data_IF_948056682893
#
_entry.id   IF_948056682893
#
_cell.length_a   1.000
_cell.length_b   1.000
_cell.length_c   1.000
_cell.angle_alpha   90.00
_cell.angle_beta   90.00
_cell.angle_gamma   90.00
#
_symmetry.space_group_name_H-M   'P 1'
#
loop_
_entity.id
_entity.type
_entity.pdbx_description
1 polymer ?
#
# COMPACT_ATOMS: atom_id res chain seq x y z
N UNK A 1 -54.08 32.36 16.42
CA UNK A 1 -54.32 30.98 16.80
C UNK A 1 -53.65 29.42 16.10
N UNK A 2 -52.94 29.89 15.22
CA UNK A 2 -52.33 28.99 14.40
C UNK A 2 -50.95 28.31 14.66
N UNK A 3 -50.02 29.10 15.32
CA UNK A 3 -48.49 28.78 15.18
C UNK A 3 -48.71 27.75 16.24
N UNK A 4 -49.34 27.86 17.63
CA UNK A 4 -48.91 27.20 19.14
C UNK A 4 -50.19 25.85 18.61
N UNK A 5 -50.71 25.54 17.54
CA UNK A 5 -50.82 23.87 17.03
C UNK A 5 -49.69 23.39 16.03
N UNK A 6 -48.98 24.10 14.88
CA UNK A 6 -47.76 23.35 14.31
C UNK A 6 -47.03 22.66 15.29
N UNK A 7 -46.32 23.51 16.40
CA UNK A 7 -45.51 23.11 17.40
C UNK A 7 -46.40 22.17 18.02
N UNK A 8 -47.14 21.49 18.51
CA UNK A 8 -47.77 20.57 19.23
C UNK A 8 -47.67 19.16 18.45
N UNK A 9 -48.05 19.41 17.16
CA UNK A 9 -48.09 18.39 15.70
C UNK A 9 -46.23 18.20 15.63
N UNK A 10 -45.46 19.42 15.53
CA UNK A 10 -44.27 18.73 15.18
C UNK A 10 -43.37 17.87 16.50
N UNK A 11 -43.73 18.32 18.01
CA UNK A 11 -43.23 17.65 19.37
C UNK A 11 -43.63 16.38 19.11
N UNK A 12 -45.02 16.41 19.11
CA UNK A 12 -45.83 14.99 18.42
C UNK A 12 -45.06 13.88 18.13
N UNK A 13 -45.08 14.33 16.29
CA UNK A 13 -44.18 13.04 15.44
C UNK A 13 -42.62 12.96 15.67
N UNK A 14 -42.18 14.09 16.65
CA UNK A 14 -40.77 13.71 17.14
C UNK A 14 -40.53 12.48 18.14
N UNK A 15 -42.20 12.60 19.31
CA UNK A 15 -41.88 11.66 19.81
C UNK A 15 -42.44 10.25 19.47
N UNK A 16 -43.39 10.50 18.71
CA UNK A 16 -43.83 8.81 17.61
C UNK A 16 -42.52 7.90 16.94
N UNK A 17 -41.79 8.97 16.65
CA UNK A 17 -40.58 8.30 15.60
C UNK A 17 -39.72 7.79 16.63
N UNK A 18 -39.41 7.96 17.32
CA UNK A 18 -39.16 7.47 19.16
C UNK A 18 -39.48 5.83 19.52
N UNK A 19 -40.24 5.73 19.20
CA UNK A 19 -41.22 4.77 19.54
C UNK A 19 -41.57 3.67 18.47
N UNK A 20 -41.31 3.73 17.10
CA UNK A 20 -41.40 3.07 16.33
C UNK A 20 -39.82 2.48 16.06
N UNK A 21 -38.69 2.78 16.64
CA UNK A 21 -37.44 2.22 16.90
C UNK A 21 -37.37 0.92 17.48
N UNK A 22 -38.06 -0.11 17.21
CA UNK A 22 -38.34 -1.62 17.46
C UNK A 22 -36.58 -1.68 18.91
N UNK A 23 -36.88 -2.38 20.03
CA UNK A 23 -35.61 -2.66 20.55
C UNK A 23 -35.50 -3.43 19.67
N UNK A 24 -34.52 -4.05 19.08
CA UNK A 24 -33.55 -5.27 18.26
C UNK A 24 -33.18 -6.08 19.36
N UNK A 25 -33.80 -6.82 20.29
CA UNK A 25 -33.87 -7.65 20.88
C UNK A 25 -32.32 -8.93 20.08
N UNK A 26 -31.60 -8.61 20.54
CA UNK A 26 -30.22 -9.67 19.62
C UNK A 26 -30.57 -10.83 20.98
N UNK A 27 -31.58 -11.88 20.72
CA UNK A 27 -31.34 -12.90 20.90
C UNK A 27 -29.97 -13.89 20.68
N UNK A 28 -28.84 -13.64 21.61
CA UNK A 28 -27.96 -14.88 21.80
C UNK A 28 -28.49 -16.54 22.17
N UNK A 29 -28.71 -16.67 20.85
CA UNK A 29 -29.57 -17.80 20.76
C UNK A 29 -28.27 -19.20 21.51
N UNK A 30 -28.72 -19.67 22.68
CA UNK A 30 -28.00 -20.64 23.03
C UNK A 30 -27.96 -22.07 22.65
N UNK A 31 -27.05 -22.55 21.97
CA UNK A 31 -26.32 -23.05 20.80
C UNK A 31 -27.00 -24.20 21.25
N UNK A 32 -28.01 -25.09 20.96
CA UNK A 32 -27.30 -26.57 20.90
C UNK A 32 -26.84 -27.39 20.65
N UNK A 33 -26.23 -27.85 21.72
CA UNK A 33 -24.58 -28.34 21.61
C UNK A 33 -24.48 -29.14 20.71
N UNK A 34 -23.29 -29.02 19.95
CA UNK A 34 -23.08 -30.11 18.93
C UNK A 34 -22.04 -31.17 19.70
N UNK A 35 -22.15 -31.97 20.01
CA UNK A 35 -21.89 -32.96 20.81
C UNK A 35 -20.71 -33.48 20.03
N UNK A 36 -19.47 -32.67 20.13
CA UNK A 36 -18.03 -33.03 19.74
C UNK A 36 -17.17 -31.79 18.95
N UNK A 37 -17.91 -30.43 19.29
CA UNK A 37 -16.91 -29.39 18.50
C UNK A 37 -16.58 -28.29 19.82
N UNK A 38 -15.06 -27.77 19.47
CA UNK A 38 -14.65 -26.85 20.16
C UNK A 38 -15.62 -25.43 20.16
N UNK A 39 -15.68 -24.73 21.54
CA UNK A 39 -16.62 -23.60 21.60
C UNK A 39 -16.22 -22.38 21.61
N UNK A 40 -16.86 -21.37 20.54
CA UNK A 40 -15.86 -19.86 20.42
C UNK A 40 -17.02 -18.89 21.19
N UNK A 41 -16.82 -18.33 21.99
CA UNK A 41 -17.31 -16.94 22.39
C UNK A 41 -16.97 -16.12 22.22
N UNK A 42 -17.76 -15.10 21.15
CA UNK A 42 -17.79 -13.68 20.52
C UNK A 42 -18.27 -13.11 21.90
N UNK A 43 -17.37 -12.26 22.72
CA UNK A 43 -18.11 -11.21 23.20
C UNK A 43 -18.34 -9.85 22.49
N UNK A 44 -19.96 -9.36 22.45
CA UNK A 44 -19.95 -8.34 21.14
C UNK A 44 -20.48 -6.78 22.12
N UNK A 45 -20.23 -7.14 23.36
CA UNK A 45 -20.23 -5.96 24.25
C UNK A 45 -19.40 -4.84 23.96
N UNK A 46 -17.84 -4.69 23.99
CA UNK A 46 -17.23 -3.84 23.52
C UNK A 46 -16.11 -4.31 22.44
N UNK A 47 -15.98 -3.48 21.60
CA UNK A 47 -14.82 -3.23 20.64
C UNK A 47 -13.36 -3.03 21.23
N UNK A 48 -12.48 -4.22 21.19
CA UNK A 48 -10.85 -4.08 21.20
C UNK A 48 -10.50 -3.18 20.69
N UNK A 49 -10.73 -2.93 19.52
CA UNK A 49 -9.79 -2.04 18.39
C UNK A 49 -10.74 -1.52 17.38
N UNK A 50 -10.19 -0.44 17.03
CA UNK A 50 -11.14 -0.11 15.16
C UNK A 50 -9.87 -0.07 14.25
N UNK A 51 -10.27 -0.77 13.58
CA UNK A 51 -8.98 -1.14 12.36
C UNK A 51 -9.57 0.66 11.33
N UNK A 52 -8.30 0.93 10.71
CA UNK A 52 -8.68 1.80 10.16
C UNK A 52 -9.33 1.37 8.77
N UNK A 53 -9.72 2.43 7.70
CA UNK A 53 -10.65 2.46 6.58
C UNK A 53 -10.07 1.21 5.35
N UNK A 54 -8.91 1.52 5.66
CA UNK A 54 -7.98 0.88 4.64
C UNK A 54 -6.83 -0.51 5.24
N UNK A 55 -7.61 -0.83 6.16
CA UNK A 55 -7.10 -2.52 7.02
C UNK A 55 -6.49 -3.23 5.93
N UNK A 56 -6.97 -3.51 5.19
CA UNK A 56 -6.39 -4.13 4.21
C UNK A 56 -5.88 -3.74 3.21
N UNK A 57 -4.02 -4.03 3.02
CA UNK A 57 -3.05 -3.33 2.20
C UNK A 57 -2.74 -4.61 1.59
N UNK A 58 -1.86 -4.28 0.46
CA UNK A 58 -1.51 -4.99 -0.61
C UNK A 58 0.37 -4.56 -0.73
N UNK A 59 1.21 -5.34 -1.46
CA UNK A 59 2.67 -4.76 -2.03
C UNK A 59 2.78 -4.77 -3.77
N UNK A 60 3.34 -4.33 -3.75
CA UNK A 60 4.41 -4.32 -5.36
C UNK A 60 5.91 -4.03 -5.19
N UNK A 61 6.44 -5.34 -5.80
CA UNK A 61 7.68 -5.39 -5.66
C UNK A 61 8.49 -5.06 -6.68
N UNK A 62 9.44 -5.11 -6.74
CA UNK A 62 10.76 -4.81 -7.89
C UNK A 62 11.09 -5.73 -8.63
N UNK A 63 11.20 -7.02 -7.97
CA UNK A 63 12.21 -8.15 -8.81
C UNK A 63 11.49 -8.38 -10.38
N UNK A 64 12.67 -8.36 -10.46
CA UNK A 64 13.29 -8.35 -12.61
C UNK A 64 12.46 -9.96 -12.52
N UNK A 65 11.54 -10.57 -13.64
CA UNK A 65 11.04 -12.15 -14.40
C UNK A 65 12.38 -12.67 -13.96
N UNK A 66 13.68 -12.85 -14.20
CA UNK A 66 15.43 -13.72 -14.12
C UNK A 66 15.19 -13.94 -12.35
N UNK A 67 14.51 -12.81 -11.98
CA UNK A 67 14.87 -13.88 -10.14
C UNK A 67 13.90 -15.03 -10.29
N UNK A 68 14.70 -15.92 -9.82
CA UNK A 68 14.23 -17.20 -9.79
C UNK A 68 14.99 -17.47 -8.10
N UNK A 69 13.40 -18.44 -7.41
CA UNK A 69 13.74 -18.80 -6.03
C UNK A 69 13.31 -20.27 -6.18
N UNK A 70 13.91 -21.14 -5.37
CA UNK A 70 14.53 -23.25 -5.50
C UNK A 70 13.94 -23.31 -6.99
N UNK A 71 14.66 -22.32 -8.01
CA UNK A 71 14.70 -23.65 -9.27
C UNK A 71 13.23 -23.10 -10.18
N UNK A 72 12.42 -21.98 -9.81
CA UNK A 72 10.99 -21.36 -10.24
C UNK A 72 10.95 -19.75 -10.47
N UNK A 73 11.03 -19.33 -11.63
CA UNK A 73 11.11 -17.67 -12.14
C UNK A 73 9.80 -17.28 -11.39
N UNK A 74 8.70 -16.95 -10.49
CA UNK A 74 7.63 -16.78 -10.32
C UNK A 74 7.29 -15.28 -10.36
N UNK A 75 7.90 -14.32 -10.63
CA UNK A 75 8.04 -13.02 -10.62
C UNK A 75 7.20 -12.52 -12.44
N UNK A 76 7.78 -13.39 -13.39
CA UNK A 76 7.12 -12.70 -14.97
C UNK A 76 6.97 -11.46 -14.98
N UNK A 77 5.85 -10.80 -15.30
CA UNK A 77 5.64 -9.56 -15.77
C UNK A 77 4.95 -8.81 -14.14
N UNK A 78 4.90 -9.03 -12.83
CA UNK A 78 4.15 -8.62 -11.42
C UNK A 78 5.19 -7.52 -11.28
N UNK A 79 6.56 -7.38 -11.79
CA UNK A 79 7.05 -6.09 -11.00
C UNK A 79 6.23 -4.82 -10.99
N UNK A 80 6.91 -3.94 -10.53
CA UNK A 80 6.36 -2.15 -10.58
C UNK A 80 7.11 -1.95 -12.06
N UNK A 81 7.78 -2.38 -12.17
CA UNK A 81 8.77 -1.97 -13.82
C UNK A 81 8.41 -2.11 -15.11
N UNK A 82 7.12 -3.40 -15.16
CA UNK A 82 6.57 -4.04 -16.31
C UNK A 82 5.65 -4.97 -16.03
N UNK A 83 4.47 -4.75 -15.07
CA UNK A 83 3.17 -5.08 -14.72
C UNK A 83 2.41 -4.46 -15.32
N UNK A 84 1.59 -4.82 -16.33
CA UNK A 84 0.33 -4.82 -16.96
C UNK A 84 -0.48 -3.67 -16.73
N UNK A 85 -0.46 -2.45 -16.93
CA UNK A 85 -1.44 -1.72 -15.92
C UNK A 85 -2.65 -1.33 -16.70
N UNK A 86 -2.84 -1.33 -17.63
CA UNK A 86 -3.73 -2.14 -18.54
C UNK A 86 -4.80 -2.81 -18.26
N UNK A 87 -4.11 -4.34 -17.33
CA UNK A 87 -5.24 -5.33 -17.29
C UNK A 87 -6.55 -4.30 -16.53
N UNK A 88 -7.48 -5.31 -16.89
CA UNK A 88 -8.92 -5.00 -16.42
C UNK A 88 -9.29 -5.89 -15.16
N UNK A 89 -8.68 -7.08 -15.27
CA UNK A 89 -8.60 -7.67 -13.61
C UNK A 89 -8.07 -7.42 -12.67
N UNK A 90 -6.66 -7.00 -12.76
CA UNK A 90 -5.97 -6.35 -12.05
C UNK A 90 -6.44 -5.15 -11.37
N UNK A 91 -7.33 -4.07 -12.14
CA UNK A 91 -7.88 -2.24 -11.98
C UNK A 91 -9.03 -2.67 -11.07
N UNK A 92 -9.74 -3.94 -11.72
CA UNK A 92 -10.95 -4.24 -10.52
C UNK A 92 -10.78 -4.84 -9.72
N UNK A 93 -9.81 -5.71 -9.43
CA UNK A 93 -9.42 -6.08 -8.15
C UNK A 93 -8.99 -5.06 -7.04
N UNK A 94 -7.61 -4.36 -7.29
CA UNK A 94 -7.52 -3.71 -6.79
C UNK A 94 -8.88 -2.25 -6.40
N UNK A 95 -10.00 -1.97 -7.03
CA UNK A 95 -11.13 -1.08 -7.00
C UNK A 95 -12.18 -1.63 -6.14
N UNK A 96 -12.00 -2.97 -6.02
CA UNK A 96 -12.83 -4.41 -4.90
C UNK A 96 -12.26 -3.85 -3.63
N UNK A 97 -10.71 -3.57 -3.05
CA UNK A 97 -10.28 -3.48 -1.81
C UNK A 97 -10.27 -1.42 -1.34
N UNK A 98 -11.24 -0.67 -2.84
CA UNK A 98 -10.50 0.83 -2.34
C UNK A 98 -11.41 1.12 -0.71
N UNK A 99 -10.63 2.16 -0.24
CA UNK A 99 -9.65 2.43 -0.46
C UNK A 99 -8.46 1.37 -0.17
N UNK A 100 -7.45 1.05 -0.94
CA UNK A 100 -6.57 -0.12 -0.74
C UNK A 100 -5.41 0.58 -0.51
N UNK A 101 -4.49 0.34 0.41
CA UNK A 101 -3.49 0.72 0.81
C UNK A 101 -2.06 -0.06 -0.03
N UNK A 102 -1.41 0.59 -0.77
CA UNK A 102 -0.52 0.00 -1.62
C UNK A 102 1.08 0.07 -1.60
N UNK A 103 1.53 -0.60 -0.35
CA UNK A 103 2.91 -0.26 -0.60
C UNK A 103 4.15 -1.31 -1.83
N UNK A 104 4.59 0.26 -1.93
CA UNK A 104 5.67 0.16 -3.44
C UNK A 104 6.66 -0.03 -3.24
N UNK A 105 7.72 -1.51 -3.07
CA UNK A 105 8.80 -1.51 -1.90
C UNK A 105 9.14 -3.11 -1.98
N UNK A 106 10.59 -3.70 -1.88
CA UNK A 106 11.07 -4.74 -1.46
C UNK A 106 12.69 -4.70 -1.10
N UNK A 107 13.06 -5.50 -1.51
CA UNK A 107 14.69 -5.51 -1.62
C UNK A 107 15.23 -5.14 -2.27
N UNK A 108 14.87 -5.07 -3.73
CA UNK A 108 15.71 -4.15 -4.91
C UNK A 108 15.52 -2.54 -4.75
N UNK A 109 14.61 -1.59 -3.75
CA UNK A 109 14.33 -0.84 -3.42
C UNK A 109 15.46 0.05 -3.31
N UNK A 110 16.27 -0.82 -2.40
CA UNK A 110 17.74 -0.07 -1.92
C UNK A 110 18.68 0.55 -2.87
N UNK A 111 18.44 -0.72 -3.61
CA UNK A 111 18.88 -0.50 -5.21
C UNK A 111 18.78 0.40 -6.62
N UNK A 112 17.54 1.14 -6.40
CA UNK A 112 16.87 1.62 -6.86
C UNK A 112 17.46 3.06 -7.41
N UNK A 113 17.66 3.90 -8.70
CA UNK A 113 17.45 5.47 -8.84
C UNK A 113 16.73 5.81 -9.58
N UNK A 114 16.01 6.95 -9.57
CA UNK A 114 15.42 7.37 -10.12
C UNK A 114 15.80 8.22 -11.15
N UNK A 115 14.87 8.41 -12.67
CA UNK A 115 15.91 8.85 -13.60
C UNK A 115 14.89 10.50 -13.77
N UNK A 116 15.71 10.93 -12.17
CA UNK A 116 15.28 12.55 -12.59
C UNK A 116 16.77 13.31 -13.44
N UNK A 117 17.41 12.64 -13.81
CA UNK A 117 18.46 13.21 -14.97
C UNK A 117 19.52 13.70 -13.66
N UNK A 118 19.60 13.30 -12.27
CA UNK A 118 20.18 13.46 -10.89
C UNK A 118 20.91 12.61 -10.20
N UNK A 119 21.70 11.70 -10.54
CA UNK A 119 22.74 12.01 -11.52
C UNK A 119 22.70 11.85 -13.34
N UNK A 120 23.15 12.45 -13.88
CA UNK A 120 22.61 12.09 -15.12
C UNK A 120 23.91 10.42 -15.40
N UNK A 121 22.80 9.21 -15.62
CA UNK A 121 23.08 8.20 -16.01
C UNK A 121 22.28 7.47 -16.67
N UNK A 122 22.45 6.51 -17.51
CA UNK A 122 21.69 5.40 -18.27
C UNK A 122 20.55 4.65 -17.08
N UNK A 123 19.40 5.15 -17.86
CA UNK A 123 17.93 4.70 -16.53
C UNK A 123 18.40 2.87 -17.33
N UNK A 124 19.06 2.21 -16.60
CA UNK A 124 18.87 0.80 -17.13
C UNK A 124 17.94 -0.10 -15.95
N UNK A 125 17.80 -1.97 -16.70
CA UNK A 125 16.78 -2.43 -15.52
C UNK A 125 17.39 -3.01 -14.32
N UNK A 126 16.98 -3.74 -13.76
CA UNK A 126 17.84 -4.52 -13.15
C UNK A 126 18.37 -5.82 -13.90
N UNK A 127 19.84 -6.08 -13.61
CA UNK A 127 20.63 -7.26 -14.26
C UNK A 127 20.39 -7.96 -12.93
N UNK A 128 20.71 -9.48 -13.75
CA UNK A 128 21.26 -10.37 -12.66
C UNK A 128 22.66 -10.15 -12.28
N UNK A 129 23.36 -10.10 -11.55
CA UNK A 129 24.56 -9.82 -11.03
C UNK A 129 24.99 -10.64 -9.62
N UNK A 130 25.07 -11.73 -10.07
CA UNK A 130 25.44 -12.75 -8.09
C UNK A 130 26.26 -12.35 -7.07
N UNK A 131 27.23 -11.10 -7.84
CA UNK A 131 28.30 -10.57 -6.57
C UNK A 131 27.81 -9.24 -6.06
N UNK A 132 26.69 -8.87 -6.76
CA UNK A 132 25.80 -7.36 -6.35
C UNK A 132 25.00 -7.90 -4.67
N UNK A 133 24.63 -6.84 -4.32
CA UNK A 133 23.72 -6.93 -3.23
C UNK A 133 22.65 -7.56 -4.02
N UNK A 134 21.58 -8.41 -2.97
CA UNK A 134 20.68 -9.07 -3.37
C UNK A 134 20.68 -9.90 -4.59
N UNK A 135 21.56 -10.27 -5.64
CA UNK A 135 21.80 -10.87 -6.32
C UNK A 135 21.97 -9.93 -7.87
N UNK A 136 21.24 -8.74 -7.57
CA UNK A 136 21.18 -7.85 -9.03
C UNK A 136 21.83 -6.73 -9.20
N UNK A 137 22.27 -5.93 -10.20
CA UNK A 137 22.49 -4.65 -10.14
C UNK A 137 21.94 -3.52 -9.77
N UNK A 138 22.63 -2.12 -9.68
CA UNK A 138 21.48 -1.00 -9.73
C UNK A 138 20.53 -1.15 -10.57
N UNK A 139 19.77 -0.90 -10.38
CA UNK A 139 18.13 -0.66 -11.38
C UNK A 139 18.06 0.68 -11.38
N UNK A 140 16.86 1.13 -12.08
CA UNK A 140 16.09 2.46 -12.48
C UNK A 140 14.93 2.19 -12.41
N UNK A 141 14.09 3.72 -11.99
CA UNK A 141 12.72 3.62 -12.46
C UNK A 141 12.77 4.67 -13.39
N UNK A 142 12.24 4.69 -14.73
CA UNK A 142 12.17 5.52 -15.36
C UNK A 142 10.74 6.61 -15.35
N UNK A 143 10.38 7.39 -15.13
CA UNK A 143 9.89 8.55 -15.05
C UNK A 143 8.24 8.25 -15.45
N UNK A 144 8.91 8.14 -16.87
CA UNK A 144 7.36 7.44 -17.86
C UNK A 144 6.75 6.66 -16.96
N UNK A 145 7.38 5.19 -16.75
CA UNK A 145 7.09 4.44 -15.94
C UNK A 145 6.24 4.85 -14.52
N UNK A 146 6.61 5.50 -13.85
CA UNK A 146 5.95 6.40 -12.83
C UNK A 146 4.99 7.17 -12.94
N UNK A 147 5.02 7.89 -14.38
CA UNK A 147 3.94 8.40 -14.61
C UNK A 147 2.33 7.54 -14.76
N UNK A 148 2.93 6.57 -15.73
CA UNK A 148 2.11 5.60 -15.72
C UNK A 148 1.30 4.61 -14.59
N UNK A 149 2.38 4.04 -13.55
CA UNK A 149 1.60 3.80 -12.18
C UNK A 149 0.73 4.94 -11.42
N UNK A 150 1.09 5.95 -11.53
CA UNK A 150 0.17 7.08 -10.84
C UNK A 150 -1.14 7.28 -11.38
N UNK A 151 -0.95 6.82 -13.23
CA UNK A 151 -2.21 7.00 -13.65
C UNK A 151 -3.28 5.59 -13.56
N UNK A 152 -2.48 4.49 -13.10
CA UNK A 152 -3.61 3.70 -12.39
C UNK A 152 -3.70 3.52 -11.03
N UNK A 153 -2.81 4.29 -10.39
CA UNK A 153 -3.47 4.43 -8.98
C UNK A 153 -4.53 5.39 -8.76
N UNK A 154 -4.37 6.83 -9.63
CA UNK A 154 -5.49 7.41 -9.87
C UNK A 154 -6.89 6.61 -10.15
N UNK A 155 -6.66 5.43 -10.81
CA UNK A 155 -8.09 5.46 -12.02
C UNK A 155 -8.47 4.11 -10.75
N UNK A 156 -7.77 3.82 -10.04
CA UNK A 156 -7.65 2.47 -9.06
C UNK A 156 -8.58 3.01 -7.42
N UNK A 157 -8.10 4.27 -7.01
CA UNK A 157 -8.39 4.67 -6.42
C UNK A 157 -7.66 4.12 -4.83
N UNK A 158 -6.37 3.91 -5.47
CA UNK A 158 -5.44 3.43 -4.40
C UNK A 158 -4.61 4.39 -3.71
N UNK A 159 -4.30 4.22 -2.17
CA UNK A 159 -3.84 4.88 -1.45
C UNK A 159 -2.27 4.45 -1.48
N UNK A 160 -1.24 5.15 -2.07
CA UNK A 160 0.19 4.61 -2.24
C UNK A 160 1.29 5.10 -1.42
N UNK A 161 1.85 4.23 -0.52
CA UNK A 161 3.16 4.38 0.08
C UNK A 161 4.22 3.95 -0.71
N UNK A 162 5.30 5.03 -0.68
CA UNK A 162 6.40 4.37 -1.49
C UNK A 162 7.80 4.37 -0.90
N UNK A 163 8.54 3.57 -0.98
CA UNK A 163 9.82 3.27 -0.56
C UNK A 163 10.84 3.81 -0.85
N UNK A 164 11.64 4.31 -0.76
CA UNK A 164 12.80 5.21 -0.78
C UNK A 164 14.07 4.58 -0.58
N UNK A 165 15.27 4.52 -1.47
CA UNK A 165 16.51 3.94 -1.40
C UNK A 165 17.36 4.70 -0.19
N UNK A 166 17.71 3.61 0.45
CA UNK A 166 18.21 4.15 1.37
C UNK A 166 19.87 3.78 2.04
N UNK A 167 19.99 3.12 0.51
CA UNK A 167 21.54 2.93 0.37
C UNK A 167 22.27 3.91 -0.27
N UNK A 168 21.25 4.88 -1.23
CA UNK A 168 22.24 6.06 -2.03
C UNK A 168 23.37 6.42 -1.85
N UNK A 169 24.45 6.13 -1.90
CA UNK A 169 25.65 7.30 -1.65
C UNK A 169 26.48 6.73 -0.21
N UNK A 170 25.58 5.47 0.11
CA UNK A 170 26.56 4.89 1.16
C UNK A 170 27.38 4.21 0.64
N UNK A 171 28.75 3.68 1.66
CA UNK A 171 29.67 2.97 1.48
C UNK A 171 30.19 1.68 1.85
N UNK A 172 30.95 0.76 1.58
CA UNK A 172 30.74 -0.54 2.45
C UNK A 172 32.01 -0.17 3.22
N UNK A 173 32.08 -0.49 4.47
CA UNK A 173 32.99 -0.65 5.29
C UNK A 173 33.79 -1.98 5.61
N UNK A 174 35.00 -1.93 5.85
CA UNK A 174 35.78 -2.93 6.18
C UNK A 174 35.17 -4.12 7.29
N UNK A 175 34.32 -3.96 8.08
CA UNK A 175 33.18 -4.84 8.89
C UNK A 175 32.25 -5.23 8.00
N UNK A 176 31.89 -5.07 6.86
CA UNK A 176 30.46 -5.96 5.94
C UNK A 176 29.29 -4.61 6.18
N UNK A 177 29.46 -3.59 6.68
CA UNK A 177 28.41 -2.95 6.87
C UNK A 177 28.50 -1.88 6.14
N UNK A 178 27.66 -1.08 5.85
CA UNK A 178 27.48 -0.02 4.72
C UNK A 178 27.44 1.25 5.84
N UNK A 179 28.45 2.20 5.21
CA UNK A 179 28.59 3.53 6.46
C UNK A 179 28.36 5.32 5.72
N UNK A 180 28.61 5.87 5.63
CA UNK A 180 29.01 7.29 4.96
C UNK A 180 27.55 7.91 5.16
N UNK A 181 27.39 9.14 4.71
CA UNK A 181 25.91 10.14 4.72
C UNK A 181 25.13 9.58 3.57
N UNK A 182 24.04 9.45 4.06
CA UNK A 182 23.02 8.96 3.01
C UNK A 182 22.99 10.23 2.00
N UNK A 183 23.66 9.41 0.52
CA UNK A 183 22.89 11.01 -0.17
C UNK A 183 21.01 11.29 -0.80
N UNK A 184 20.76 12.16 -0.67
CA UNK A 184 19.43 12.26 -0.63
C UNK A 184 18.74 13.27 -1.84
N UNK A 185 19.84 13.29 -2.77
CA UNK A 185 19.58 13.95 -3.77
C UNK A 185 18.72 13.36 -5.04
N UNK A 186 19.34 12.18 -5.01
CA UNK A 186 18.11 11.56 -6.29
C UNK A 186 16.99 11.65 -5.78
N UNK A 187 16.58 10.76 -4.18
CA UNK A 187 15.06 11.41 -3.11
C UNK A 187 14.84 11.90 -3.78
N UNK A 188 15.36 13.13 -3.73
CA UNK A 188 14.38 14.65 -3.13
C UNK A 188 14.24 15.10 -4.25
N UNK A 189 14.81 14.60 -5.42
CA UNK A 189 15.03 15.20 -6.69
C UNK A 189 13.38 14.59 -7.27
N UNK A 190 13.07 13.15 -7.04
CA UNK A 190 11.96 11.87 -7.06
C UNK A 190 10.59 13.04 -6.72
N UNK A 191 11.40 13.29 -5.24
CA UNK A 191 9.82 13.37 -4.78
C UNK A 191 9.31 15.18 -5.10
N UNK A 192 10.21 15.70 -6.09
CA UNK A 192 9.98 17.28 -6.03
C UNK A 192 9.25 17.01 -7.94
N UNK A 193 9.86 16.07 -8.84
CA UNK A 193 9.07 15.85 -9.51
C UNK A 193 7.65 14.77 -9.54
N UNK A 194 7.47 14.04 -8.55
CA UNK A 194 5.84 13.71 -7.69
C UNK A 194 5.29 14.65 -7.80
N UNK A 195 5.71 15.46 -6.82
CA UNK A 195 4.45 16.82 -6.21
C UNK A 195 4.34 17.52 -7.48
N UNK A 196 5.16 18.32 -8.20
CA UNK A 196 4.91 19.14 -9.16
C UNK A 196 4.11 18.42 -10.10
N UNK A 197 4.07 17.40 -10.19
CA UNK A 197 2.90 16.51 -11.30
C UNK A 197 1.56 16.74 -10.82
N UNK A 198 1.56 16.44 -9.29
CA UNK A 198 0.43 16.56 -8.55
C UNK A 198 -0.12 15.37 -8.10
N UNK A 199 0.84 14.58 -8.26
CA UNK A 199 0.58 12.81 -7.68
C UNK A 199 0.38 12.89 -6.26
N UNK A 200 -0.51 12.55 -6.15
CA UNK A 200 -0.90 12.17 -4.23
C UNK A 200 -0.26 10.68 -3.95
N UNK A 201 0.77 10.86 -2.86
CA UNK A 201 1.47 9.69 -2.03
C UNK A 201 1.03 10.21 -0.75
N UNK A 202 0.49 8.85 -0.09
CA UNK A 202 0.21 8.70 1.29
C UNK A 202 1.11 8.87 2.16
N UNK A 203 2.06 8.26 1.58
CA UNK A 203 3.02 8.19 2.47
C UNK A 203 4.69 8.22 2.29
N UNK A 204 5.55 8.10 2.62
CA UNK A 204 7.51 8.06 2.05
C UNK A 204 7.80 7.33 3.19
N UNK A 205 8.46 6.12 2.62
CA UNK A 205 9.35 4.95 3.29
C UNK A 205 10.61 5.42 3.02
N UNK A 206 11.98 4.84 4.28
CA UNK A 206 12.96 4.70 4.05
C UNK A 206 13.82 3.71 4.15
N UNK A 207 13.94 3.51 2.82
CA UNK A 207 14.29 1.36 2.88
C UNK A 207 13.93 0.54 3.49
N UNK A 208 14.31 -0.41 3.22
CA UNK A 208 13.55 -1.72 3.63
C UNK A 208 14.13 -2.44 5.21
N UNK A 209 13.68 -3.17 5.88
CA UNK A 209 14.36 -3.83 7.32
C UNK A 209 15.31 -4.29 6.17
N UNK A 210 16.56 -4.07 5.89
CA UNK A 210 17.19 -5.30 5.93
C UNK A 210 18.22 -6.02 7.32
N UNK A 211 16.90 -7.67 7.29
CA UNK A 211 18.04 -8.54 8.33
C UNK A 211 19.11 -8.46 7.95
N UNK A 212 20.16 -8.16 8.61
CA UNK A 212 21.95 -8.07 8.24
C UNK A 212 22.11 -9.50 8.45
#
# INVERSE_FOLDING_TARGET
MAAGLLLKMVGFCVWALFWLGGSATVSTGAGSAFAGGDAVVVDARSAVAVTDEDFVCATLDWWPPDKCDYGTCAWGNASLLNLNLSNKILLNAVKAFSPLKLRLGGSLQDMLIYDTGKPRQPCTPFMKNTSAMFGFSQGCLPLHRWDELNAFFKESGARIIFGLNALNGRVPMPDGSLGGPWNYTNAASFIRYTVNKGYDIHGWELGKLSVT
#
